data_IF_282480748765
#
_entry.id   IF_282480748765
#
_cell.length_a   1.000
_cell.length_b   1.000
_cell.length_c   1.000
_cell.angle_alpha   90.00
_cell.angle_beta   90.00
_cell.angle_gamma   90.00
#
_symmetry.space_group_name_H-M   'P 1'
#
loop_
_entity.id
_entity.type
_entity.pdbx_description
1 polymer ?
#
# COMPACT_ATOMS: atom_id res chain seq x y z
N UNK A 1 19.44 -77.22 17.79
CA UNK A 1 19.38 -77.56 19.37
C UNK A 1 20.27 -76.07 19.35
N UNK A 2 19.41 -75.38 20.05
CA UNK A 2 18.42 -75.12 21.35
C UNK A 2 17.98 -73.62 22.08
N UNK A 3 16.64 -73.73 21.27
CA UNK A 3 15.62 -73.20 22.28
C UNK A 3 15.68 -72.56 23.41
N UNK A 4 15.33 -71.25 23.54
CA UNK A 4 15.14 -70.29 24.60
C UNK A 4 14.10 -69.09 24.40
N UNK A 5 12.36 -69.45 25.09
CA UNK A 5 11.81 -69.08 25.19
C UNK A 5 12.31 -68.13 26.57
N UNK A 6 11.68 -66.79 26.41
CA UNK A 6 10.76 -66.26 27.60
C UNK A 6 9.69 -65.29 27.39
N UNK A 7 8.56 -65.61 28.18
CA UNK A 7 7.20 -64.68 27.90
C UNK A 7 7.25 -63.47 29.09
N UNK A 8 7.32 -62.56 28.72
CA UNK A 8 6.27 -61.49 30.39
C UNK A 8 6.14 -60.31 28.86
N UNK A 9 5.17 -59.33 28.93
CA UNK A 9 3.96 -59.35 30.00
C UNK A 9 3.33 -57.53 29.20
N UNK A 10 2.30 -57.76 29.51
CA UNK A 10 1.20 -56.14 28.71
C UNK A 10 1.88 -55.27 28.93
N UNK A 11 1.89 -54.25 28.42
CA UNK A 11 1.09 -52.43 28.70
C UNK A 11 0.80 -52.30 27.37
N UNK A 12 -0.14 -51.72 27.15
CA UNK A 12 -0.68 -50.72 25.87
C UNK A 12 -0.48 -49.28 25.89
N UNK A 13 -0.08 -48.72 24.70
CA UNK A 13 -0.35 -47.63 24.37
C UNK A 13 0.32 -47.23 23.24
N UNK A 14 -0.53 -46.90 21.87
CA UNK A 14 0.01 -45.72 20.99
C UNK A 14 0.40 -44.25 21.43
N UNK A 15 1.44 -44.14 21.29
CA UNK A 15 2.00 -43.08 21.48
C UNK A 15 2.07 -42.21 19.92
N UNK A 16 0.31 -41.82 19.62
CA UNK A 16 0.31 -40.76 18.64
C UNK A 16 0.75 -39.17 19.05
N UNK A 17 2.28 -39.16 18.31
CA UNK A 17 2.66 -38.68 18.00
C UNK A 17 1.96 -37.36 16.98
N UNK A 18 1.18 -36.57 16.96
CA UNK A 18 0.22 -35.54 16.21
C UNK A 18 0.78 -34.59 16.40
N UNK A 19 2.05 -34.14 15.69
CA UNK A 19 2.10 -32.80 15.26
C UNK A 19 1.26 -32.17 14.88
N UNK A 20 0.97 -30.81 15.51
CA UNK A 20 0.28 -29.87 15.04
C UNK A 20 1.34 -29.36 14.22
N UNK A 21 1.21 -29.37 12.42
CA UNK A 21 1.56 -28.55 12.01
C UNK A 21 0.92 -27.26 11.82
N UNK A 22 1.26 -26.17 12.36
CA UNK A 22 0.77 -24.87 12.53
C UNK A 22 1.21 -24.07 11.43
N UNK A 23 0.34 -24.16 9.98
CA UNK A 23 0.55 -23.36 9.30
C UNK A 23 -0.02 -22.14 9.63
N UNK A 24 1.46 -21.35 9.60
CA UNK A 24 1.49 -19.74 9.56
C UNK A 24 0.83 -19.36 7.89
N UNK A 25 -0.04 -18.64 8.15
CA UNK A 25 -0.58 -18.30 6.66
C UNK A 25 -0.32 -16.45 6.87
N UNK A 26 1.20 -16.88 6.34
CA UNK A 26 1.14 -15.32 6.20
C UNK A 26 0.55 -14.46 4.85
N UNK A 27 -0.92 -14.25 5.63
CA UNK A 27 -1.57 -13.57 4.51
C UNK A 27 -0.69 -11.77 4.16
N UNK A 28 -0.30 -12.52 2.99
CA UNK A 28 0.07 -10.97 2.01
C UNK A 28 -0.91 -10.46 1.74
N UNK A 29 -1.21 -8.77 1.98
CA UNK A 29 -2.14 -8.23 1.36
C UNK A 29 -2.22 -8.12 -0.03
N UNK A 30 -3.08 -8.88 -0.34
CA UNK A 30 -2.94 -9.11 -2.28
C UNK A 30 -3.95 -7.61 -2.80
N UNK A 31 -3.24 -7.42 -3.80
CA UNK A 31 -3.68 -5.95 -4.28
C UNK A 31 -4.94 -6.79 -4.84
N UNK A 32 -6.10 -6.13 -4.36
CA UNK A 32 -7.67 -6.27 -4.72
C UNK A 32 -8.15 -5.36 -6.18
N UNK A 33 -8.28 -5.78 -7.06
CA UNK A 33 -8.41 -4.86 -8.04
C UNK A 33 -9.90 -4.02 -7.86
N UNK A 34 -10.03 -2.85 -8.42
CA UNK A 34 -11.04 -1.89 -7.55
C UNK A 34 -11.45 -1.66 -9.28
N UNK A 35 -12.82 -1.48 -9.43
CA UNK A 35 -13.64 -1.07 -10.55
C UNK A 35 -13.35 0.80 -9.99
N UNK A 36 -12.90 1.55 -10.59
CA UNK A 36 -12.61 3.18 -10.38
C UNK A 36 -13.41 3.79 -11.84
N UNK A 37 -14.14 4.64 -12.11
CA UNK A 37 -14.42 5.49 -13.01
C UNK A 37 -13.49 6.84 -12.96
N UNK A 38 -12.87 6.90 -13.62
CA UNK A 38 -12.01 8.10 -14.23
C UNK A 38 -12.82 8.97 -15.27
N UNK A 39 -12.97 10.04 -15.03
CA UNK A 39 -13.54 10.84 -16.06
C UNK A 39 -12.99 12.15 -16.12
N UNK A 40 -12.08 12.54 -17.70
CA UNK A 40 -11.70 13.52 -17.60
C UNK A 40 -12.36 15.20 -17.60
N UNK A 41 -11.80 16.12 -16.68
CA UNK A 41 -12.20 17.04 -16.30
C UNK A 41 -11.16 18.10 -16.95
N UNK A 42 -11.97 19.64 -17.20
CA UNK A 42 -10.84 20.87 -17.78
C UNK A 42 -10.40 21.83 -16.43
N UNK A 43 -9.06 22.19 -17.37
CA UNK A 43 -8.91 23.28 -15.93
C UNK A 43 -9.52 24.11 -15.43
N UNK A 44 -10.53 24.37 -16.39
CA UNK A 44 -11.81 25.65 -15.69
C UNK A 44 -12.81 24.90 -16.31
N UNK A 45 -14.20 25.37 -14.94
CA UNK A 45 -15.04 24.56 -15.07
C UNK A 45 -16.16 25.45 -16.34
N UNK A 46 -15.57 27.00 -16.01
CA UNK A 46 -16.24 28.09 -16.22
C UNK A 46 -15.92 28.25 -18.27
N UNK A 47 -14.24 27.74 -18.55
CA UNK A 47 -14.01 28.40 -19.70
C UNK A 47 -12.92 26.67 -20.29
N UNK A 48 -13.75 26.32 -21.13
CA UNK A 48 -13.25 24.66 -20.96
C UNK A 48 -12.37 24.61 -21.73
N UNK A 49 -11.66 25.64 -22.78
CA UNK A 49 -11.08 25.55 -23.97
C UNK A 49 -9.71 25.97 -23.39
N UNK A 50 -9.70 26.63 -22.23
CA UNK A 50 -8.32 27.05 -21.75
C UNK A 50 -7.17 25.50 -20.86
N UNK A 51 -6.33 25.83 -21.91
CA UNK A 51 -5.21 24.54 -20.77
C UNK A 51 -3.92 25.08 -20.52
N UNK A 52 -3.62 26.80 -20.14
CA UNK A 52 -2.98 27.09 -19.62
C UNK A 52 -3.16 28.19 -18.59
N UNK A 53 -2.25 28.25 -17.59
CA UNK A 53 -1.79 28.77 -16.51
C UNK A 53 -0.35 29.49 -16.67
N UNK A 54 -0.59 31.00 -16.68
CA UNK A 54 0.98 31.79 -17.30
C UNK A 54 1.59 30.80 -18.08
N UNK A 55 2.93 30.05 -17.36
CA UNK A 55 4.17 29.39 -18.23
C UNK A 55 3.83 27.56 -17.84
N UNK A 56 2.61 27.53 -16.97
CA UNK A 56 1.95 25.76 -16.67
C UNK A 56 1.07 25.74 -18.01
N UNK A 57 1.19 24.78 -18.58
CA UNK A 57 0.17 23.24 -19.76
C UNK A 57 -0.71 22.59 -18.83
N UNK A 58 -1.82 22.57 -18.47
CA UNK A 58 -2.54 21.60 -18.60
C UNK A 58 -2.55 20.39 -19.57
N UNK A 59 -2.18 19.39 -19.13
CA UNK A 59 -2.17 18.31 -19.43
C UNK A 59 -3.38 16.93 -19.02
N UNK A 60 -4.40 18.01 -19.13
CA UNK A 60 -5.23 16.69 -18.24
C UNK A 60 -5.16 16.71 -16.28
N UNK A 61 -6.62 15.98 -16.45
CA UNK A 61 -6.89 15.70 -14.83
C UNK A 61 -8.57 14.80 -14.42
N UNK A 62 -8.50 14.06 -14.24
CA UNK A 62 -8.86 13.10 -13.80
C UNK A 62 -10.22 13.17 -12.62
N UNK A 63 -11.32 13.47 -12.62
CA UNK A 63 -12.54 13.14 -11.29
C UNK A 63 -12.69 11.62 -11.24
N UNK A 64 -12.44 10.63 -9.94
CA UNK A 64 -12.02 9.96 -10.03
C UNK A 64 -12.87 8.84 -9.13
N UNK A 65 -14.08 8.08 -9.50
CA UNK A 65 -15.35 7.76 -8.19
C UNK A 65 -15.10 6.03 -8.23
N UNK A 66 -15.97 5.80 -6.94
CA UNK A 66 -16.16 4.18 -6.72
C UNK A 66 -16.48 3.85 -5.65
N UNK A 67 -17.41 2.84 -5.89
CA UNK A 67 -18.26 3.01 -4.81
C UNK A 67 -17.37 2.10 -3.02
N UNK A 68 -16.35 1.35 -3.75
CA UNK A 68 -15.64 1.33 -2.56
C UNK A 68 -15.18 2.23 -1.38
N UNK A 69 -15.13 1.94 -0.36
CA UNK A 69 -15.20 2.65 0.91
C UNK A 69 -14.34 3.13 1.32
N UNK A 70 -13.29 2.07 0.86
CA UNK A 70 -11.56 1.64 1.28
C UNK A 70 -11.18 3.43 0.92
N UNK A 71 -11.21 3.65 -0.79
CA UNK A 71 -10.92 4.58 -1.55
C UNK A 71 -11.58 5.85 -1.04
N UNK A 72 -10.47 6.92 -1.03
CA UNK A 72 -10.14 8.19 -0.75
C UNK A 72 -9.06 8.83 0.18
N UNK A 73 -9.26 10.03 0.54
CA UNK A 73 -8.26 10.78 1.74
C UNK A 73 -6.62 10.42 1.15
N UNK A 74 -6.48 10.36 -0.54
CA UNK A 74 -5.44 10.73 -0.98
C UNK A 74 -4.77 11.86 -0.85
N UNK A 75 -3.27 11.89 0.00
CA UNK A 75 -2.61 12.45 0.90
C UNK A 75 -0.94 12.64 -0.20
N UNK A 76 -0.93 11.84 -0.88
CA UNK A 76 0.74 11.82 -1.12
C UNK A 76 0.67 10.87 -2.66
N UNK A 77 1.38 11.35 -3.66
CA UNK A 77 1.07 10.91 -5.18
C UNK A 77 2.83 11.10 -5.99
N UNK A 78 2.84 9.74 -6.45
CA UNK A 78 4.17 9.52 -7.24
C UNK A 78 4.04 8.94 -8.62
N UNK A 79 4.30 9.36 -9.89
CA UNK A 79 4.47 8.96 -10.90
C UNK A 79 6.18 8.17 -11.36
N UNK A 80 5.54 6.87 -11.92
CA UNK A 80 6.47 6.43 -12.58
C UNK A 80 7.45 7.01 -13.11
N UNK A 81 8.81 7.19 -13.56
CA UNK A 81 9.70 7.34 -14.50
C UNK A 81 9.26 7.74 -15.68
N UNK A 82 8.66 6.73 -15.99
CA UNK A 82 8.15 6.18 -17.73
C UNK A 82 6.93 6.98 -17.64
N UNK A 83 5.80 7.75 -16.35
CA UNK A 83 5.05 8.32 -16.71
C UNK A 83 3.75 7.52 -16.99
N UNK A 84 3.81 5.87 -16.69
CA UNK A 84 2.83 5.44 -17.00
C UNK A 84 1.90 4.76 -15.95
N UNK A 85 2.66 4.78 -14.21
CA UNK A 85 2.32 4.43 -13.22
C UNK A 85 1.55 5.15 -11.98
N UNK A 86 1.19 5.61 -11.43
CA UNK A 86 0.32 6.35 -10.68
C UNK A 86 0.58 5.26 -9.65
N UNK A 87 0.71 5.34 -8.31
CA UNK A 87 0.74 5.50 -6.85
C UNK A 87 0.23 6.85 -6.38
N UNK A 88 -0.40 6.33 -5.14
CA UNK A 88 -1.38 7.35 -4.87
C UNK A 88 -1.14 6.16 -2.74
N UNK A 89 -1.26 7.10 -2.06
CA UNK A 89 -1.35 6.85 -0.47
C UNK A 89 -2.43 7.67 0.44
N UNK A 90 -3.07 7.40 0.94
CA UNK A 90 -3.89 7.76 1.82
C UNK A 90 -3.81 7.88 3.05
N UNK A 91 -4.55 9.04 3.65
CA UNK A 91 -4.68 9.67 5.32
C UNK A 91 -5.19 8.47 5.92
N UNK A 92 -5.79 7.24 5.35
CA UNK A 92 -5.89 5.87 5.91
C UNK A 92 -5.26 4.69 5.99
N UNK A 93 -3.98 5.22 5.27
CA UNK A 93 -3.29 3.60 5.00
C UNK A 93 -3.54 2.52 4.40
N UNK A 94 -4.28 3.23 3.12
CA UNK A 94 -4.13 2.76 1.86
C UNK A 94 -3.26 2.83 0.85
N UNK A 95 -2.85 2.11 -0.14
CA UNK A 95 -2.17 2.46 -1.06
C UNK A 95 -2.96 1.96 -2.46
N UNK A 96 -3.34 2.98 -3.19
CA UNK A 96 -4.01 2.83 -4.81
C UNK A 96 -2.79 2.63 -5.91
N UNK A 97 -3.22 2.54 -6.32
CA UNK A 97 -2.08 1.82 -7.85
C UNK A 97 -2.96 1.69 -8.91
N UNK A 98 -2.63 2.61 -10.37
CA UNK A 98 -3.34 2.42 -11.29
C UNK A 98 -2.26 2.69 -12.63
N UNK A 99 -2.89 2.53 -13.55
CA UNK A 99 -1.77 2.68 -14.71
C UNK A 99 -2.23 4.09 -15.35
N UNK A 100 -1.47 4.72 -16.02
CA UNK A 100 -1.98 5.94 -16.49
C UNK A 100 -2.29 5.71 -18.16
N UNK A 101 -3.60 6.97 -18.09
CA UNK A 101 -4.12 6.45 -19.81
C UNK A 101 -4.22 7.93 -20.53
N UNK A 102 -3.15 7.68 -21.92
CA UNK A 102 -2.94 9.26 -22.18
C UNK A 102 -3.94 8.98 -23.54
N UNK A 103 -4.41 10.06 -24.18
CA UNK A 103 -5.05 10.16 -25.49
C UNK A 103 -3.72 10.69 -26.48
N UNK A 104 -4.34 10.64 -28.24
CA UNK A 104 -3.17 10.71 -29.00
C UNK A 104 -2.44 11.87 -29.09
N UNK A 105 -2.50 13.19 -28.09
CA UNK A 105 -2.11 14.37 -27.91
C UNK A 105 -1.02 13.97 -26.49
N UNK A 106 -1.22 13.28 -26.22
CA UNK A 106 -0.60 12.48 -24.33
C UNK A 106 -0.97 13.38 -23.55
N UNK A 107 -2.14 14.00 -23.35
CA UNK A 107 -2.77 14.47 -22.58
C UNK A 107 -3.34 13.27 -21.23
N UNK A 108 -3.36 13.20 -20.31
CA UNK A 108 -3.92 12.44 -19.40
C UNK A 108 -5.46 12.50 -19.66
N UNK A 109 -6.15 11.14 -20.03
CA UNK A 109 -7.15 10.82 -20.86
C UNK A 109 -7.90 9.86 -19.83
N UNK A 110 -7.06 9.17 -18.56
CA UNK A 110 -8.31 7.71 -17.97
C UNK A 110 -7.07 7.21 -17.00
N UNK A 111 -7.72 5.79 -16.29
CA UNK A 111 -6.69 5.32 -15.79
C UNK A 111 -7.50 3.64 -16.24
N UNK A 112 -6.17 3.09 -15.73
CA UNK A 112 -6.40 1.37 -16.00
C UNK A 112 -5.88 0.67 -14.88
N UNK A 113 -6.03 -0.61 -14.74
CA UNK A 113 -5.53 -1.82 -14.01
C UNK A 113 -5.25 -1.11 -12.56
N UNK A 114 -6.46 -0.49 -12.05
CA UNK A 114 -6.47 0.37 -10.46
C UNK A 114 -6.86 -1.23 -9.47
N UNK A 115 -5.81 -1.07 -8.39
CA UNK A 115 -5.42 -1.73 -7.40
C UNK A 115 -5.76 -1.06 -6.28
N UNK A 116 -6.59 -1.30 -5.02
CA UNK A 116 -6.54 -0.91 -3.54
C UNK A 116 -5.64 -2.06 -2.40
N UNK A 117 -4.41 -1.45 -2.03
CA UNK A 117 -3.69 -2.49 -0.90
C UNK A 117 -3.51 -1.60 0.52
N UNK A 118 -4.09 -2.12 2.03
CA UNK A 118 -3.76 -1.53 3.38
C UNK A 118 -2.27 -2.11 3.19
N UNK A 119 -1.58 -0.71 3.10
CA UNK A 119 -0.16 -0.88 4.06
C UNK A 119 -0.17 -1.53 5.38
N UNK A 120 1.03 -1.87 5.31
CA UNK A 120 0.73 -2.82 6.75
C UNK A 120 1.89 -2.10 7.61
N UNK A 121 1.88 -2.41 8.98
CA UNK A 121 2.60 -2.02 10.06
C UNK A 121 4.03 -3.07 10.33
N UNK A 122 4.65 -2.71 11.32
CA UNK A 122 5.73 -3.17 11.69
C UNK A 122 5.19 -4.92 12.12
N UNK A 123 4.11 -4.99 12.60
CA UNK A 123 3.72 -6.44 13.01
C UNK A 123 2.99 -7.12 11.47
N UNK A 124 3.26 -6.66 10.69
CA UNK A 124 2.81 -7.07 9.17
C UNK A 124 1.30 -7.34 8.73
N UNK A 125 0.46 -6.19 9.95
CA UNK A 125 -0.64 -6.33 9.74
C UNK A 125 -1.37 -4.77 9.09
N UNK A 126 -2.32 -4.60 8.32
CA UNK A 126 -3.26 -3.52 8.56
C UNK A 126 -3.14 -2.53 9.86
N UNK A 127 -3.16 -1.23 9.45
CA UNK A 127 -3.45 -0.62 10.67
C UNK A 127 -4.53 -0.41 11.42
N UNK A 128 -4.51 -0.65 12.18
CA UNK A 128 -5.91 -0.94 13.35
C UNK A 128 -6.15 0.84 13.77
N UNK A 129 -5.53 1.69 13.63
CA UNK A 129 -5.84 3.05 14.28
C UNK A 129 -5.60 3.92 13.03
N UNK A 130 -6.60 5.13 13.18
CA UNK A 130 -6.34 6.13 12.11
C UNK A 130 -4.34 6.36 12.25
N UNK A 131 -4.46 6.97 13.86
CA UNK A 131 -3.25 7.59 13.85
C UNK A 131 -1.93 7.05 13.46
N UNK A 132 -2.17 5.75 13.55
CA UNK A 132 -0.88 4.50 13.17
C UNK A 132 -0.78 4.88 11.59
N UNK A 133 -2.21 4.61 10.61
CA UNK A 133 -1.78 5.12 9.34
C UNK A 133 -2.23 5.93 8.32
N UNK A 134 -1.52 7.04 9.03
CA UNK A 134 -2.16 8.66 8.54
C UNK A 134 -0.87 8.50 8.29
N UNK A 135 -0.67 8.58 6.09
CA UNK A 135 -0.01 9.12 5.34
C UNK A 135 -0.17 10.33 5.17
N UNK A 136 0.90 11.54 5.09
CA UNK A 136 0.73 12.42 4.55
C UNK A 136 2.21 12.96 3.13
N UNK A 137 3.02 11.84 3.36
CA UNK A 137 3.75 12.04 2.07
C UNK A 137 4.68 10.90 1.63
N UNK A 138 5.00 11.05 0.76
CA UNK A 138 6.25 9.68 0.44
C UNK A 138 7.50 10.03 -0.75
N UNK A 139 7.98 9.91 -0.35
CA UNK A 139 9.07 9.57 -1.80
C UNK A 139 9.47 8.00 -2.50
N UNK A 140 9.43 8.56 -3.77
CA UNK A 140 10.39 6.74 -3.96
C UNK A 140 12.12 6.99 -3.56
N UNK A 141 12.80 5.78 -3.03
CA UNK A 141 13.91 5.74 -3.16
C UNK A 141 14.86 4.93 -4.16
N UNK A 142 15.74 4.89 -4.05
CA UNK A 142 16.62 4.37 -4.95
C UNK A 142 16.78 3.25 -5.66
N UNK A 143 16.48 1.77 -4.29
CA UNK A 143 16.00 0.49 -5.11
C UNK A 143 14.87 0.30 -5.43
N UNK A 144 13.88 1.07 -5.66
CA UNK A 144 12.29 0.93 -6.03
C UNK A 144 11.60 0.62 -4.62
N UNK A 145 12.15 0.84 -3.63
CA UNK A 145 11.47 1.41 -2.36
C UNK A 145 10.12 2.77 -2.76
N UNK A 146 9.41 2.45 -1.36
CA UNK A 146 8.98 3.87 -1.37
C UNK A 146 9.09 4.49 0.33
N UNK A 147 9.50 5.07 0.27
CA UNK A 147 9.73 5.76 2.03
C UNK A 147 8.57 6.79 2.13
N UNK A 148 7.59 6.39 3.23
CA UNK A 148 6.37 6.98 3.65
C UNK A 148 6.39 7.87 5.17
N UNK A 149 6.40 8.85 4.95
CA UNK A 149 5.91 9.78 6.78
C UNK A 149 4.65 9.67 6.88
N UNK A 150 4.44 9.60 8.04
CA UNK A 150 3.40 9.84 8.55
C UNK A 150 2.64 10.79 9.75
N UNK A 151 1.60 11.23 9.90
CA UNK A 151 1.23 12.09 11.06
C UNK A 151 0.80 11.17 12.12
N UNK A 152 0.70 12.34 13.13
CA UNK A 152 0.00 11.76 14.64
C UNK A 152 0.91 11.22 15.54
N UNK A 153 1.25 9.94 14.27
CA UNK A 153 2.52 8.78 15.07
C UNK A 153 3.36 9.39 13.94
N UNK A 154 4.81 9.99 13.77
CA UNK A 154 5.63 11.07 13.53
C UNK A 154 6.90 9.28 13.20
N UNK A 155 6.64 9.09 12.16
CA UNK A 155 7.80 8.12 11.53
C UNK A 155 8.07 7.88 10.00
N UNK A 156 8.86 7.53 9.79
CA UNK A 156 9.65 7.62 8.50
C UNK A 156 9.45 5.44 8.62
N UNK A 157 8.57 4.95 7.44
CA UNK A 157 8.66 3.38 7.05
C UNK A 157 8.83 3.41 5.73
N UNK A 158 10.04 2.72 5.39
CA UNK A 158 10.45 1.63 4.09
C UNK A 158 9.84 0.56 3.66
N UNK A 159 9.15 0.80 2.34
CA UNK A 159 8.23 -0.21 2.17
C UNK A 159 9.17 -0.48 0.61
N UNK A 160 9.58 -1.99 1.00
CA UNK A 160 10.81 -2.67 -0.33
C UNK A 160 9.40 -3.11 -1.30
N UNK A 161 9.72 -3.59 -2.40
CA UNK A 161 8.77 -4.03 -3.54
C UNK A 161 8.49 -5.69 -2.94
N UNK A 162 7.24 -6.04 -2.86
CA UNK A 162 7.20 -6.77 -2.63
C UNK A 162 7.27 -8.07 -1.36
N UNK A 163 7.62 -6.67 -0.46
CA UNK A 163 7.61 -6.84 1.42
C UNK A 163 6.41 -6.50 1.84
N UNK A 164 5.89 -7.55 2.83
CA UNK A 164 4.53 -7.08 3.46
C UNK A 164 5.26 -5.62 4.98
N UNK A 165 6.19 -6.04 5.36
CA UNK A 165 6.82 -5.84 6.67
C UNK A 165 7.48 -4.51 6.20
N UNK A 166 7.34 -3.45 6.60
CA UNK A 166 8.47 -2.26 6.33
C UNK A 166 9.55 -2.38 7.38
N UNK A 167 10.29 -1.38 6.87
CA UNK A 167 11.67 -1.13 7.38
C UNK A 167 11.60 0.36 7.97
N UNK A 168 11.64 0.49 9.44
CA UNK A 168 11.88 1.84 9.95
C UNK A 168 13.16 2.37 10.01
N UNK A 169 12.67 3.72 9.35
CA UNK A 169 13.73 4.44 9.10
C UNK A 169 14.26 5.51 10.27
N UNK A 170 15.21 5.97 10.66
CA UNK A 170 15.88 6.74 11.69
C UNK A 170 15.04 7.86 11.49
N UNK A 171 14.44 8.53 11.93
CA UNK A 171 13.80 9.73 12.37
C UNK A 171 14.67 11.06 12.62
N UNK A 172 14.67 12.08 11.89
CA UNK A 172 15.64 13.33 11.97
C UNK A 172 15.50 13.71 13.33
N UNK A 173 16.08 14.58 13.78
CA UNK A 173 15.83 15.03 14.71
C UNK A 173 14.54 16.44 14.82
N UNK A 174 14.74 17.10 13.83
CA UNK A 174 13.48 17.90 13.30
C UNK A 174 12.34 17.29 13.62
N UNK A 175 11.75 15.90 13.37
CA UNK A 175 10.70 15.72 13.93
C UNK A 175 10.10 15.29 15.05
N UNK A 176 11.12 15.35 16.12
CA UNK A 176 10.90 15.16 17.38
C UNK A 176 9.94 16.15 18.05
N UNK A 177 10.03 17.31 17.60
CA UNK A 177 8.71 18.86 18.15
C UNK A 177 7.68 18.42 17.39
N UNK A 178 7.48 17.89 16.28
CA UNK A 178 6.56 17.93 15.27
C UNK A 178 4.90 18.22 16.32
N UNK A 179 4.24 19.37 15.61
CA UNK A 179 3.06 19.30 16.42
C UNK A 179 1.60 17.51 16.05
N UNK A 180 1.25 17.50 16.87
CA UNK A 180 -0.30 16.40 16.24
C UNK A 180 -0.55 15.91 15.31
N UNK A 181 -1.09 17.43 14.60
CA UNK A 181 -1.59 17.26 13.36
C UNK A 181 -1.28 18.19 12.50
N UNK A 182 -0.32 19.20 12.18
CA UNK A 182 0.11 20.51 11.84
C UNK A 182 1.44 20.27 10.99
N UNK A 183 1.58 20.63 9.85
CA UNK A 183 3.02 20.57 8.94
C UNK A 183 3.28 21.92 9.32
#
# INVERSE_FOLDING_TARGET
MMVGRFLFGMLAGPSLVAGLGAWLTLGFAAAEPIAIEATPIPLSAEEHDRDTVGQLRYRGGLHLSTDNSRFGGLSALGISADGRRLVALSDDGQRFSARLVYDRAGNLAGLRDADLVSLAGLDGRPFSSKADGDVESMSPGVEGEIIVAFERRHRLLRYLPGVTVPEPLPEPVEMSDLPFNNG
#
